data_IF_425702144305
#
_entry.id   IF_425702144305
#
_cell.length_a   1.000
_cell.length_b   1.000
_cell.length_c   1.000
_cell.angle_alpha   90.00
_cell.angle_beta   90.00
_cell.angle_gamma   90.00
#
_symmetry.space_group_name_H-M   'P 1'
#
loop_
_entity.id
_entity.type
_entity.pdbx_description
1 polymer ?
#
# COMPACT_ATOMS: atom_id res chain seq x y z
N UNK A 1 7.36 8.48 -2.51
CA UNK A 1 6.35 9.05 -3.09
C UNK A 1 5.57 9.24 -3.01
N UNK A 2 3.78 10.03 -3.69
CA UNK A 2 2.85 9.56 -3.52
C UNK A 2 2.18 8.24 -4.57
N UNK A 3 2.65 7.44 -3.65
CA UNK A 3 2.26 5.79 -4.31
C UNK A 3 0.88 5.16 -3.65
N UNK A 4 0.42 4.12 -4.53
CA UNK A 4 -0.53 3.77 -3.80
C UNK A 4 -0.42 2.66 -3.17
N UNK A 5 -1.44 1.51 -2.21
CA UNK A 5 -1.41 0.57 -1.51
C UNK A 5 -0.23 -0.21 -1.91
N UNK A 6 0.02 -0.79 -2.96
CA UNK A 6 0.79 -2.06 -3.37
C UNK A 6 2.33 -1.38 -3.15
N UNK A 7 2.39 -0.01 -3.45
CA UNK A 7 3.74 0.45 -3.14
C UNK A 7 3.93 0.33 -2.18
N UNK A 8 3.20 1.13 -1.13
CA UNK A 8 3.65 1.40 0.58
C UNK A 8 3.36 0.05 0.93
N UNK A 9 2.49 -0.70 0.51
CA UNK A 9 3.27 -2.09 1.24
C UNK A 9 4.54 -3.21 1.07
N UNK A 10 4.99 -2.93 -0.42
CA UNK A 10 6.18 -3.34 -0.70
C UNK A 10 6.84 -2.66 0.25
N UNK A 11 7.24 -0.93 0.47
CA UNK A 11 8.04 -0.52 1.12
C UNK A 11 7.75 -0.16 2.28
N UNK A 12 6.98 -1.16 3.22
CA UNK A 12 6.39 -1.36 4.60
C UNK A 12 7.26 -3.01 4.71
N UNK A 13 7.21 -3.33 3.65
CA UNK A 13 8.16 -4.96 4.17
C UNK A 13 9.49 -5.12 3.65
N UNK A 14 10.02 -3.75 3.72
CA UNK A 14 11.42 -3.49 3.39
C UNK A 14 11.87 -3.02 5.35
N UNK A 15 11.02 -2.14 5.30
CA UNK A 15 11.42 -1.24 6.21
C UNK A 15 11.07 -2.55 7.65
N UNK A 16 10.36 -3.13 7.77
CA UNK A 16 10.32 -3.92 8.93
C UNK A 16 11.12 -5.69 9.53
N UNK A 17 12.07 -4.89 7.88
CA UNK A 17 13.33 -5.80 8.22
C UNK A 17 14.95 -5.44 8.59
N UNK A 18 14.45 -4.01 8.09
CA UNK A 18 15.55 -3.18 7.76
C UNK A 18 16.01 -2.38 9.41
N UNK A 19 17.46 -2.87 9.59
CA UNK A 19 18.17 -2.13 10.66
C UNK A 19 18.52 -0.80 11.01
N UNK A 20 18.55 -0.20 10.00
CA UNK A 20 19.31 1.19 9.51
C UNK A 20 17.98 1.97 9.16
N UNK A 21 16.60 2.04 9.66
CA UNK A 21 15.83 3.06 10.01
C UNK A 21 16.13 4.49 10.54
N UNK A 22 15.64 5.55 9.41
CA UNK A 22 16.01 6.67 10.15
C UNK A 22 14.80 6.90 11.14
N UNK A 23 15.36 7.55 12.83
CA UNK A 23 14.59 7.19 13.83
C UNK A 23 13.33 7.89 13.84
N UNK A 24 12.81 9.38 12.57
CA UNK A 24 11.80 10.05 12.82
C UNK A 24 10.48 9.26 12.17
N UNK A 25 10.36 8.32 11.76
CA UNK A 25 9.77 7.45 11.41
C UNK A 25 9.57 7.42 9.76
N UNK A 26 8.15 7.42 8.93
CA UNK A 26 7.97 7.49 7.81
C UNK A 26 6.49 7.89 7.62
N UNK A 27 6.49 8.16 6.05
CA UNK A 27 5.30 8.49 5.57
C UNK A 27 4.52 7.68 4.83
N UNK A 28 4.01 6.39 5.35
CA UNK A 28 3.51 5.23 4.82
C UNK A 28 1.49 5.65 4.89
N UNK A 29 1.10 6.69 4.72
CA UNK A 29 0.02 7.49 4.28
C UNK A 29 -0.66 8.06 3.32
N UNK A 30 0.00 7.55 2.23
CA UNK A 30 -0.17 8.15 0.37
C UNK A 30 -1.54 7.97 0.00
N UNK A 31 -2.30 6.41 0.37
CA UNK A 31 -3.60 6.50 0.23
C UNK A 31 -4.36 7.08 0.52
N UNK A 32 -4.23 7.58 1.97
CA UNK A 32 -5.31 8.55 2.60
C UNK A 32 -5.00 9.90 2.01
N UNK A 33 -4.46 10.34 0.96
CA UNK A 33 -4.51 11.92 -0.05
C UNK A 33 -5.48 11.36 -0.90
N UNK A 34 -5.04 9.90 -1.62
CA UNK A 34 -6.09 9.66 -2.67
C UNK A 34 -7.98 10.13 -2.84
N UNK A 35 -8.34 10.18 -3.77
CA UNK A 35 -9.49 9.40 -3.54
C UNK A 35 -9.83 8.17 -3.04
N UNK A 36 -9.62 7.24 -3.31
CA UNK A 36 -9.62 6.01 -2.73
C UNK A 36 -8.51 5.46 -2.82
N UNK A 37 -8.07 3.98 -1.79
CA UNK A 37 -7.14 3.48 -1.59
C UNK A 37 -7.86 2.23 -2.27
N UNK A 38 -7.18 1.51 -3.71
CA UNK A 38 -7.66 0.46 -4.46
C UNK A 38 -6.83 -0.90 -3.72
N UNK A 39 -6.44 -0.52 -2.59
CA UNK A 39 -5.95 -1.86 -1.89
C UNK A 39 -6.58 -2.08 -0.21
N UNK A 40 -6.38 -2.68 0.04
CA UNK A 40 -6.99 -3.09 1.78
C UNK A 40 -5.74 -2.17 2.95
N UNK A 41 -4.49 -1.74 2.10
CA UNK A 41 -3.64 -1.06 3.07
C UNK A 41 -3.80 -0.04 3.65
N UNK A 42 -4.72 0.92 3.35
CA UNK A 42 -5.47 2.03 4.74
C UNK A 42 -5.50 1.38 5.94
N UNK A 43 -6.32 0.34 5.51
CA UNK A 43 -6.92 -0.86 6.81
C UNK A 43 -5.44 -0.70 8.07
N UNK A 44 -4.37 -0.83 7.53
CA UNK A 44 -2.67 -0.82 8.33
C UNK A 44 -2.70 0.30 9.11
N UNK A 45 -3.68 1.37 8.62
CA UNK A 45 -3.08 2.57 9.51
C UNK A 45 -3.89 2.89 10.36
N UNK A 46 -3.52 2.99 11.23
CA UNK A 46 -4.62 3.37 12.91
C UNK A 46 -3.53 4.12 13.62
N UNK A 47 -4.37 5.06 14.72
CA UNK A 47 -3.60 6.00 15.23
C UNK A 47 -2.61 6.63 15.22
N UNK A 48 -2.49 7.32 13.50
CA UNK A 48 -1.24 8.19 13.40
C UNK A 48 0.08 7.22 12.38
N UNK A 49 0.15 5.26 12.91
CA UNK A 49 0.85 4.34 12.89
C UNK A 49 0.28 3.55 12.29
N UNK A 50 1.49 3.31 11.21
CA UNK A 50 1.04 1.95 10.16
C UNK A 50 1.19 1.03 10.75
N UNK A 51 0.98 -0.53 10.77
CA UNK A 51 1.28 -1.86 11.31
C UNK A 51 1.41 -2.60 10.45
N UNK A 52 2.57 -4.00 10.53
CA UNK A 52 2.64 -5.03 9.82
C UNK A 52 1.48 -5.61 9.31
N UNK A 53 1.16 -6.04 8.36
CA UNK A 53 0.30 -7.13 7.44
C UNK A 53 0.72 -8.22 8.40
N UNK A 54 -0.17 -8.93 8.28
CA UNK A 54 0.05 -10.16 8.43
C UNK A 54 -0.38 -11.70 7.39
N UNK A 55 -0.94 -11.10 6.63
CA UNK A 55 -1.20 -11.80 5.10
C UNK A 55 0.49 -12.33 4.48
N UNK A 56 0.14 -13.54 3.32
CA UNK A 56 1.50 -13.62 2.75
C UNK A 56 1.72 -12.62 1.47
N UNK A 57 2.76 -12.84 0.97
CA UNK A 57 2.77 -11.63 -0.03
C UNK A 57 3.41 -10.36 0.50
N UNK A 58 2.75 -9.32 -0.23
CA UNK A 58 2.77 -7.64 0.42
C UNK A 58 1.41 -7.54 1.61
N UNK A 59 0.59 -8.69 1.35
CA UNK A 59 -0.59 -8.49 2.68
C UNK A 59 -1.44 -7.64 2.69
N UNK A 60 -1.24 -7.34 1.21
CA UNK A 60 -2.94 -6.42 1.12
C UNK A 60 -3.39 -7.04 -0.33
N UNK A 61 -4.83 -6.79 -0.71
CA UNK A 61 -5.49 -7.32 -0.90
C UNK A 61 -5.89 -6.00 -2.33
N UNK A 62 -6.22 -6.43 -3.34
CA UNK A 62 -6.77 -5.21 -4.66
C UNK A 62 -8.42 -5.61 -4.19
N UNK A 63 -8.95 -4.22 -4.08
CA UNK A 63 -10.24 -3.97 -4.25
C UNK A 63 -10.82 -3.76 -5.37
N UNK A 64 -11.15 -5.47 -6.00
CA UNK A 64 -12.14 -4.66 -7.30
C UNK A 64 -12.69 -3.69 -7.69
N UNK A 65 -14.02 -3.55 -7.03
CA UNK A 65 -14.88 -2.33 -7.02
C UNK A 65 -14.30 -0.84 -7.19
N UNK A 66 -13.30 -1.16 -6.14
CA UNK A 66 -12.97 0.11 -6.39
C UNK A 66 -12.23 0.46 -7.44
N UNK A 67 -11.01 -0.32 -7.53
CA UNK A 67 -10.00 -0.28 -9.18
C UNK A 67 -10.62 -0.05 -10.21
N UNK A 68 -11.80 -0.73 -10.30
CA UNK A 68 -12.57 -0.46 -11.50
C UNK A 68 -13.12 0.65 -11.91
N UNK A 69 -13.03 1.51 -10.70
CA UNK A 69 -13.56 2.95 -10.87
C UNK A 69 -12.72 3.74 -11.25
N UNK A 70 -11.04 3.48 -11.34
CA UNK A 70 -9.88 4.02 -11.61
C UNK A 70 -9.44 3.65 -12.71
N UNK A 71 -9.72 2.28 -13.44
CA UNK A 71 -9.21 1.80 -14.27
C UNK A 71 -9.60 2.44 -15.73
N UNK A 72 -8.45 3.25 -16.66
CA UNK A 72 -8.35 4.22 -17.92
C UNK A 72 -8.63 3.03 -19.28
N UNK A 73 -7.45 2.19 -18.79
CA UNK A 73 -7.60 0.90 -20.06
C UNK A 73 -7.04 -0.26 -19.11
N UNK A 74 -7.29 -1.62 -20.52
CA UNK A 74 -7.12 -2.74 -19.92
C UNK A 74 -6.21 -3.33 -20.97
N UNK A 75 -5.19 -3.82 -20.45
CA UNK A 75 -4.16 -4.64 -21.81
C UNK A 75 -3.93 -5.74 -21.40
N UNK A 76 -3.75 -6.82 -21.98
CA UNK A 76 -3.22 -8.33 -22.11
C UNK A 76 -2.01 -8.26 -22.01
N UNK A 77 -0.84 -8.65 -21.16
CA UNK A 77 0.32 -8.63 -21.46
C UNK A 77 0.58 -10.63 -21.47
N UNK A 78 0.59 -10.66 -22.66
CA UNK A 78 0.88 -12.09 -22.99
C UNK A 78 2.35 -12.44 -23.16
N UNK A 79 3.14 -14.05 -23.11
CA UNK A 79 3.75 -14.16 -24.11
C UNK A 79 3.93 -13.85 -25.41
#
# INVERSE_FOLDING_TARGET
>A
MLEEGITQAASLNIALVTQNLFPWGHAYFSPLRLDADITTYSSLIRDGRVYPPTAPGLGVELLDDVLDRYVTARAVVGK
#
